data_IF_710530600141
#
_entry.id   IF_710530600141
#
_cell.length_a   1.000
_cell.length_b   1.000
_cell.length_c   1.000
_cell.angle_alpha   90.00
_cell.angle_beta   90.00
_cell.angle_gamma   90.00
#
_symmetry.space_group_name_H-M   'P 1'
#
loop_
_entity.id
_entity.type
_entity.pdbx_description
1 polymer ?
#
# COMPACT_ATOMS: atom_id res chain seq x y z
N UNK A 1 -9.73 -12.80 -13.07
CA UNK A 1 -8.47 -11.17 -12.86
C UNK A 1 -7.77 -11.04 -13.73
N UNK A 2 -7.05 -9.78 -13.63
CA UNK A 2 -6.78 -8.84 -14.53
C UNK A 2 -5.21 -8.19 -14.10
N UNK A 3 -4.20 -8.99 -14.33
CA UNK A 3 -2.84 -8.67 -14.26
C UNK A 3 -2.33 -7.88 -14.94
N UNK A 4 -1.92 -6.37 -15.11
CA UNK A 4 -0.84 -5.84 -15.98
C UNK A 4 0.63 -5.99 -15.78
N UNK A 5 0.83 -6.20 -17.11
CA UNK A 5 2.33 -6.86 -17.36
C UNK A 5 3.54 -5.58 -17.88
N UNK A 6 2.52 -4.96 -18.57
CA UNK A 6 2.93 -3.60 -19.58
C UNK A 6 2.47 -2.53 -20.07
N UNK A 7 2.68 -1.12 -20.19
CA UNK A 7 2.60 0.03 -20.67
C UNK A 7 2.94 0.05 -21.66
N UNK A 8 2.05 0.81 -22.74
CA UNK A 8 2.36 0.59 -24.35
C UNK A 8 3.18 2.25 -24.44
N UNK A 9 3.55 3.01 -23.26
CA UNK A 9 4.18 3.87 -23.25
C UNK A 9 5.36 4.07 -23.33
N UNK A 10 6.35 4.71 -24.20
CA UNK A 10 7.28 4.57 -24.73
C UNK A 10 8.70 5.87 -23.81
N UNK A 11 9.71 5.43 -22.91
CA UNK A 11 9.86 5.91 -21.60
C UNK A 11 11.56 6.46 -22.60
N UNK A 12 12.16 7.53 -22.91
CA UNK A 12 13.29 8.59 -23.09
C UNK A 12 13.87 8.64 -21.92
N UNK A 13 13.60 8.27 -20.16
CA UNK A 13 14.88 7.96 -19.85
C UNK A 13 14.66 7.20 -18.24
N UNK A 14 16.18 6.69 -17.68
CA UNK A 14 15.50 5.90 -16.62
C UNK A 14 14.75 6.17 -15.75
N UNK A 15 14.34 5.34 -14.77
CA UNK A 15 13.23 5.38 -13.45
C UNK A 15 13.64 5.14 -12.53
N UNK A 16 14.61 6.25 -12.37
CA UNK A 16 15.47 6.01 -10.99
C UNK A 16 15.07 6.29 -9.86
N UNK A 17 13.68 6.80 -9.85
CA UNK A 17 12.71 6.93 -8.43
C UNK A 17 12.07 5.95 -8.30
N UNK A 18 11.30 5.44 -9.62
CA UNK A 18 10.81 4.14 -9.55
C UNK A 18 11.18 3.37 -8.53
N UNK A 19 12.30 2.66 -9.20
CA UNK A 19 13.34 1.80 -9.06
C UNK A 19 13.84 2.20 -7.38
N UNK A 20 14.06 2.76 -6.74
CA UNK A 20 14.13 3.65 -5.65
C UNK A 20 13.15 3.13 -4.75
N UNK A 21 12.34 3.82 -4.95
CA UNK A 21 10.64 3.16 -4.59
C UNK A 21 10.61 1.55 -4.32
N UNK A 22 10.24 0.79 -5.35
CA UNK A 22 10.37 -0.75 -5.44
C UNK A 22 11.35 -1.02 -4.78
N UNK A 23 12.90 -0.82 -4.43
CA UNK A 23 13.62 -1.23 -3.41
C UNK A 23 13.81 -0.87 -2.30
N UNK A 24 12.87 0.22 -1.89
CA UNK A 24 12.69 0.50 -0.54
C UNK A 24 11.68 -0.32 0.60
N UNK A 25 10.44 -0.46 -0.95
CA UNK A 25 9.23 -0.93 0.00
C UNK A 25 9.71 -2.68 -0.38
N UNK A 26 10.49 -3.13 -0.96
CA UNK A 26 11.03 -4.56 -0.53
C UNK A 26 11.87 -4.88 0.17
N UNK A 27 13.11 -3.86 0.59
CA UNK A 27 14.02 -3.96 1.47
C UNK A 27 12.98 -3.69 3.17
N UNK A 28 12.12 -2.68 3.12
CA UNK A 28 11.59 -2.54 4.49
C UNK A 28 10.90 -4.18 4.45
N UNK A 29 10.27 -4.70 3.55
CA UNK A 29 9.17 -5.43 3.79
C UNK A 29 9.96 -6.83 4.13
N UNK A 30 11.12 -6.62 3.41
CA UNK A 30 12.38 -8.06 3.96
C UNK A 30 13.31 -8.33 5.02
N UNK A 31 13.23 -6.98 5.62
CA UNK A 31 14.76 -6.61 6.46
C UNK A 31 13.94 -6.17 7.74
N UNK A 32 12.86 -5.20 7.58
CA UNK A 32 12.38 -3.91 8.53
C UNK A 32 11.40 -4.73 9.32
N UNK A 33 10.48 -5.02 8.57
CA UNK A 33 9.10 -5.59 8.91
C UNK A 33 9.18 -7.23 9.50
N UNK A 34 8.53 -7.68 10.46
CA UNK A 34 8.81 -8.75 11.23
C UNK A 34 8.50 -10.11 10.47
N UNK A 35 8.96 -11.23 10.72
CA UNK A 35 8.66 -12.22 9.88
C UNK A 35 7.00 -12.59 9.69
N UNK A 36 6.72 -12.56 10.47
CA UNK A 36 5.23 -12.58 10.71
C UNK A 36 4.34 -12.37 9.28
N UNK A 37 4.84 -11.41 8.71
CA UNK A 37 4.22 -10.48 7.42
C UNK A 37 5.03 -11.27 6.41
N UNK A 38 5.67 -12.37 6.50
CA UNK A 38 6.16 -12.90 5.47
C UNK A 38 6.04 -14.37 5.26
N UNK A 39 5.18 -15.05 6.33
CA UNK A 39 4.76 -16.32 6.08
C UNK A 39 3.31 -16.17 5.69
N UNK A 40 2.88 -17.45 4.65
CA UNK A 40 1.52 -17.50 4.02
C UNK A 40 0.65 -18.17 5.00
N UNK A 41 -0.43 -17.28 5.08
CA UNK A 41 -1.83 -18.33 5.80
C UNK A 41 -1.99 -19.69 4.75
N UNK A 42 -1.63 -20.76 5.54
CA UNK A 42 -1.39 -22.04 5.17
C UNK A 42 -0.17 -22.86 5.65
N UNK A 43 0.62 -22.49 6.27
CA UNK A 43 1.38 -23.20 6.94
C UNK A 43 1.35 -23.88 7.82
N UNK A 44 0.48 -24.87 8.06
CA UNK A 44 0.24 -25.58 9.40
C UNK A 44 0.80 -26.14 9.57
N UNK A 45 1.92 -25.77 10.70
CA UNK A 45 2.93 -26.43 11.93
C UNK A 45 2.69 -25.60 13.37
N UNK A 46 1.61 -26.46 13.88
CA UNK A 46 1.80 -26.38 15.23
C UNK A 46 2.04 -25.42 15.79
N UNK A 47 0.92 -25.17 16.61
CA UNK A 47 0.80 -24.20 18.37
C UNK A 47 2.73 -23.67 18.62
N UNK A 48 2.81 -22.72 18.03
CA UNK A 48 4.26 -21.62 18.41
C UNK A 48 4.55 -21.12 17.49
N UNK A 49 4.07 -19.46 17.87
CA UNK A 49 4.94 -18.66 18.03
C UNK A 49 4.23 -17.09 18.39
N UNK A 50 3.71 -17.24 19.45
CA UNK A 50 2.92 -15.82 20.27
C UNK A 50 3.68 -14.95 20.05
N UNK A 51 4.88 -14.83 20.04
CA UNK A 51 6.20 -13.91 20.52
C UNK A 51 6.18 -13.06 18.74
N UNK A 52 6.18 -14.25 17.70
CA UNK A 52 5.56 -13.63 16.24
C UNK A 52 4.33 -12.80 15.92
N UNK A 53 3.31 -13.40 16.50
CA UNK A 53 2.16 -12.65 16.71
C UNK A 53 2.06 -11.05 17.66
N UNK A 54 2.79 -11.55 18.48
CA UNK A 54 2.74 -9.91 18.88
C UNK A 54 3.81 -9.15 18.75
N UNK A 55 5.10 -9.60 17.90
CA UNK A 55 6.03 -8.58 17.62
C UNK A 55 5.02 -8.11 16.37
N UNK A 56 4.36 -8.48 15.36
CA UNK A 56 3.80 -8.54 13.84
C UNK A 56 2.90 -7.27 14.50
N UNK A 57 1.64 -7.54 15.17
CA UNK A 57 0.82 -6.37 15.54
C UNK A 57 1.79 -5.16 16.41
N UNK A 58 2.30 -5.30 17.04
CA UNK A 58 3.51 -4.22 17.98
C UNK A 58 3.79 -3.36 16.74
N UNK A 59 4.77 -4.19 16.22
CA UNK A 59 5.38 -2.71 14.90
C UNK A 59 4.22 -2.28 13.70
N UNK A 60 3.10 -3.17 13.88
CA UNK A 60 1.82 -2.40 13.19
C UNK A 60 1.17 -1.51 13.50
N UNK A 61 1.17 -1.46 14.84
CA UNK A 61 0.79 -0.73 15.50
C UNK A 61 1.41 0.88 15.27
N UNK A 62 2.54 0.85 15.65
CA UNK A 62 3.94 1.54 16.48
C UNK A 62 3.69 2.23 14.69
N UNK A 63 4.06 1.46 13.65
CA UNK A 63 3.99 2.21 11.77
C UNK A 63 3.62 2.21 11.05
N UNK A 64 1.31 1.81 11.92
CA UNK A 64 0.66 1.92 10.50
C UNK A 64 -0.85 2.41 10.83
N UNK A 65 -0.84 2.55 12.94
CA UNK A 65 -1.69 2.57 13.31
C UNK A 65 -1.61 4.02 13.71
N UNK A 66 -2.94 4.84 12.50
CA UNK A 66 -3.19 6.62 12.53
C UNK A 66 -4.41 7.49 12.66
N UNK A 67 -5.50 6.20 12.15
CA UNK A 67 -6.66 6.71 11.80
C UNK A 67 -7.69 7.55 13.07
N UNK A 68 -7.51 6.80 14.22
CA UNK A 68 -7.86 7.16 15.36
C UNK A 68 -7.00 8.27 16.09
N UNK A 69 -5.48 7.84 16.06
CA UNK A 69 -4.89 8.54 16.94
C UNK A 69 -4.74 10.55 15.88
N UNK A 70 -4.92 10.59 14.67
CA UNK A 70 -4.78 11.31 14.11
C UNK A 70 -5.81 12.69 14.73
N UNK A 71 -7.30 11.59 14.75
CA UNK A 71 -8.48 11.91 14.97
C UNK A 71 -8.62 12.63 16.61
N UNK A 72 -7.85 12.06 17.52
CA UNK A 72 -7.90 12.30 18.72
C UNK A 72 -7.18 13.35 19.42
N UNK A 73 -5.73 12.92 18.45
CA UNK A 73 -4.59 13.59 18.90
C UNK A 73 -3.98 12.79 20.31
N UNK A 74 -3.81 11.92 20.53
CA UNK A 74 -3.56 11.01 21.60
C UNK A 74 -3.25 9.57 20.64
N UNK A 75 -1.57 9.03 21.03
CA UNK A 75 -1.63 7.37 21.21
C UNK A 75 -3.11 6.41 21.49
N UNK A 76 -2.94 5.21 20.82
CA UNK A 76 -3.92 4.14 20.71
C UNK A 76 -3.41 3.70 22.29
N UNK A 77 -2.14 3.77 22.42
CA UNK A 77 -1.77 2.91 23.47
C UNK A 77 -2.65 3.90 25.12
N UNK A 78 -2.82 5.39 24.72
CA UNK A 78 -3.55 5.94 26.20
C UNK A 78 -4.82 5.50 26.39
N UNK A 79 -5.65 4.84 25.46
CA UNK A 79 -6.84 4.32 25.49
C UNK A 79 -7.62 5.84 25.73
N UNK A 80 -7.69 6.19 24.15
CA UNK A 80 -8.59 8.11 23.94
C UNK A 80 -10.08 7.62 23.97
N UNK A 81 -10.53 8.54 24.52
CA UNK A 81 -12.14 8.03 24.34
C UNK A 81 -12.90 8.08 22.58
N UNK A 82 -13.57 7.32 22.42
CA UNK A 82 -13.86 7.08 20.77
C UNK A 82 -13.08 6.46 19.61
N UNK A 83 -11.70 5.94 20.29
CA UNK A 83 -11.48 4.85 19.10
C UNK A 83 -11.52 3.13 19.47
N UNK A 84 -12.18 2.77 18.09
CA UNK A 84 -12.79 1.51 18.48
C UNK A 84 -11.88 0.36 17.88
N UNK A 85 -12.35 -1.10 17.72
CA UNK A 85 -11.79 -2.18 16.73
C UNK A 85 -10.72 -2.82 17.84
N UNK A 86 -9.91 -3.57 17.44
CA UNK A 86 -9.03 -4.79 18.32
C UNK A 86 -7.89 -3.92 18.13
N UNK A 87 -6.88 -4.33 19.49
CA UNK A 87 -6.04 -3.54 19.92
C UNK A 87 -4.68 -4.46 20.13
N UNK A 88 -3.81 -4.46 19.99
CA UNK A 88 -2.69 -5.56 20.06
C UNK A 88 -2.63 -5.40 21.93
N UNK A 89 -2.19 -6.45 22.51
CA UNK A 89 -1.72 -6.91 24.07
C UNK A 89 -0.69 -5.58 24.18
N UNK A 90 0.48 -5.39 23.55
CA UNK A 90 1.28 -4.82 23.87
C UNK A 90 1.82 -3.28 22.91
N UNK A 91 1.18 -2.32 23.54
CA UNK A 91 1.16 -0.88 22.37
C UNK A 91 2.52 -0.32 22.50
N UNK A 92 2.79 0.30 21.50
CA UNK A 92 3.87 1.30 21.64
C UNK A 92 4.07 2.16 22.66
N UNK A 93 4.20 3.00 23.67
CA UNK A 93 4.41 4.08 23.96
C UNK A 93 4.90 5.10 23.58
N UNK A 94 5.88 5.24 23.08
CA UNK A 94 6.47 5.90 22.48
C UNK A 94 6.90 6.21 20.66
N UNK A 95 5.12 6.51 20.23
CA UNK A 95 5.27 6.40 18.83
C UNK A 95 4.90 7.66 18.58
N UNK A 96 5.56 8.45 17.14
CA UNK A 96 5.28 9.53 16.60
C UNK A 96 4.29 9.24 15.79
N UNK A 97 2.80 9.94 15.53
CA UNK A 97 1.47 10.01 14.76
C UNK A 97 2.26 10.61 13.51
N UNK A 98 3.21 11.60 13.57
CA UNK A 98 3.03 12.63 12.17
C UNK A 98 3.99 11.33 11.72
N UNK A 99 4.93 10.85 12.28
CA UNK A 99 5.70 9.68 11.45
C UNK A 99 5.21 8.62 10.77
N UNK A 100 4.31 8.27 11.40
CA UNK A 100 2.95 7.05 11.31
C UNK A 100 1.69 7.21 10.12
N UNK A 101 1.90 8.64 10.08
CA UNK A 101 1.40 8.74 8.56
C UNK A 101 1.94 8.81 7.34
N UNK A 102 3.51 8.62 7.49
CA UNK A 102 4.35 8.32 6.52
C UNK A 102 4.71 7.15 6.43
N UNK A 103 4.89 6.38 7.37
CA UNK A 103 5.42 4.89 7.18
C UNK A 103 4.61 4.14 7.14
N UNK A 104 3.58 4.31 7.06
CA UNK A 104 2.41 3.23 7.02
C UNK A 104 2.13 3.31 5.35
N UNK A 105 2.86 4.35 4.53
CA UNK A 105 2.79 4.18 3.47
C UNK A 105 3.76 3.04 2.80
N UNK A 106 4.78 2.59 3.76
CA UNK A 106 5.47 1.13 3.30
C UNK A 106 5.57 0.11 3.72
N UNK A 107 4.34 -0.07 4.89
CA UNK A 107 4.12 -1.00 5.27
C UNK A 107 3.82 -1.96 4.13
N UNK A 108 3.37 -3.21 4.37
CA UNK A 108 2.95 -4.37 3.20
C UNK A 108 1.93 -5.43 4.26
N UNK A 109 1.18 -5.91 4.20
CA UNK A 109 0.46 -6.95 5.00
C UNK A 109 0.55 -8.50 4.59
N UNK A 110 1.23 -8.86 3.67
CA UNK A 110 2.16 -9.75 3.24
C UNK A 110 2.31 -9.94 1.57
N UNK A 111 3.06 -10.93 1.36
CA UNK A 111 3.74 -11.51 -0.08
C UNK A 111 2.94 -11.00 -1.20
N UNK A 112 1.76 -11.40 -1.09
CA UNK A 112 1.04 -10.70 -2.16
C UNK A 112 0.35 -9.28 -2.30
N UNK A 113 0.21 -8.95 -1.36
CA UNK A 113 -0.37 -7.06 -1.29
C UNK A 113 1.49 -6.60 -1.46
N UNK A 114 2.72 -7.11 -0.99
CA UNK A 114 3.85 -6.62 -1.52
C UNK A 114 3.68 -6.65 -3.07
N UNK A 115 3.82 -8.06 -3.63
CA UNK A 115 3.75 -8.03 -5.09
C UNK A 115 2.96 -7.57 -5.83
N UNK A 116 1.45 -7.27 -5.52
CA UNK A 116 0.49 -6.60 -6.30
C UNK A 116 1.08 -4.79 -6.26
N UNK A 117 1.59 -4.53 -4.84
CA UNK A 117 1.52 -2.83 -4.97
C UNK A 117 3.25 -2.90 -5.78
N UNK A 118 4.05 -3.69 -5.85
CA UNK A 118 5.45 -3.32 -7.12
C UNK A 118 5.10 -3.68 -8.23
N UNK A 119 4.08 -4.58 -8.69
CA UNK A 119 3.37 -4.79 -9.82
C UNK A 119 2.90 -3.26 -10.63
N UNK A 120 1.97 -2.93 -9.43
CA UNK A 120 1.28 -1.63 -10.49
C UNK A 120 2.73 -0.48 -10.24
N UNK A 121 3.25 -0.38 -9.26
CA UNK A 121 4.38 1.07 -8.75
C UNK A 121 4.88 0.61 -10.03
N UNK A 122 5.55 -0.45 -10.72
CA UNK A 122 6.40 -1.18 -11.91
C UNK A 122 5.54 -0.53 -13.84
N UNK A 123 4.80 -0.98 -13.51
CA UNK A 123 3.98 -0.77 -14.85
C UNK A 123 3.97 1.18 -15.12
N UNK A 124 3.14 1.42 -13.70
CA UNK A 124 2.99 3.07 -14.62
C UNK A 124 3.59 4.01 -13.60
N UNK A 125 4.54 4.04 -12.77
CA UNK A 125 5.18 5.20 -12.11
C UNK A 125 6.23 5.57 -13.38
N UNK A 126 6.76 4.74 -13.79
CA UNK A 126 7.95 4.72 -14.55
C UNK A 126 7.54 5.81 -15.64
N UNK A 127 6.80 5.85 -16.47
CA UNK A 127 5.92 6.75 -17.49
C UNK A 127 5.57 7.48 -16.82
N UNK A 128 5.48 8.24 -15.33
CA UNK A 128 5.17 9.13 -15.17
C UNK A 128 6.21 10.05 -14.88
N UNK A 129 7.06 8.99 -13.66
CA UNK A 129 8.27 10.10 -13.81
C UNK A 129 9.52 10.05 -15.12
N UNK A 130 8.60 9.54 -15.79
CA UNK A 130 9.74 10.56 -17.30
C UNK A 130 9.22 11.65 -17.80
N UNK A 131 7.57 11.79 -17.41
CA UNK A 131 6.63 12.72 -18.09
C UNK A 131 6.98 14.23 -16.86
N UNK A 132 6.84 13.84 -15.32
CA UNK A 132 7.13 14.52 -14.82
C UNK A 132 8.27 15.34 -14.00
N UNK A 133 9.24 14.26 -14.62
CA UNK A 133 10.98 14.46 -13.46
C UNK A 133 10.95 13.72 -12.79
N UNK A 134 11.78 13.58 -12.34
CA UNK A 134 12.49 12.69 -10.92
C UNK A 134 11.86 13.34 -9.19
N UNK A 135 11.82 14.80 -8.99
CA UNK A 135 11.71 15.39 -8.27
C UNK A 135 10.01 15.79 -7.86
N UNK A 136 9.44 15.94 -8.92
CA UNK A 136 7.87 16.18 -8.96
C UNK A 136 7.29 14.47 -8.69
N UNK A 137 8.19 13.63 -9.69
CA UNK A 137 7.18 12.25 -9.33
C UNK A 137 7.22 11.84 -7.54
N UNK A 138 8.49 12.10 -7.47
CA UNK A 138 8.76 11.75 -6.07
C UNK A 138 8.02 12.80 -4.79
N UNK A 139 7.85 13.41 -5.23
CA UNK A 139 7.01 14.58 -4.27
C UNK A 139 5.25 14.55 -4.57
N UNK A 140 5.02 14.42 -5.96
CA UNK A 140 3.70 13.26 -6.07
C UNK A 140 3.23 12.17 -5.65
N UNK A 141 4.47 11.01 -5.43
CA UNK A 141 4.52 9.97 -4.85
C UNK A 141 4.23 9.96 -3.26
N UNK A 142 5.38 10.67 -2.39
CA UNK A 142 4.81 11.19 -1.15
C UNK A 142 3.46 12.26 -0.92
N UNK A 143 3.29 13.25 -1.45
CA UNK A 143 2.32 13.64 -1.31
C UNK A 143 0.90 12.83 -1.47
N UNK A 144 1.00 12.25 -2.55
CA UNK A 144 -0.23 11.26 -2.47
C UNK A 144 -0.32 10.49 -2.15
N UNK A 145 0.70 9.53 -1.26
CA UNK A 145 0.77 8.67 -0.10
C UNK A 145 -0.06 9.18 1.09
N UNK A 146 0.32 10.46 1.75
CA UNK A 146 -0.43 10.65 2.86
C UNK A 146 -1.65 11.43 2.49
N UNK A 147 -1.82 12.03 1.64
CA UNK A 147 -3.29 12.10 1.50
C UNK A 147 -4.08 11.29 1.12
N UNK A 148 -3.72 10.25 0.85
CA UNK A 148 -4.31 8.55 0.96
C UNK A 148 -4.33 8.43 2.07
N UNK A 149 -3.41 8.26 3.49
CA UNK A 149 -3.63 8.22 4.49
C UNK A 149 -4.51 8.91 5.15
N UNK A 150 -5.06 9.79 4.88
CA UNK A 150 -5.43 10.83 5.31
C UNK A 150 -7.28 11.29 4.75
N UNK A 151 -7.33 10.42 3.60
CA UNK A 151 -8.46 10.00 3.13
C UNK A 151 -9.07 8.76 3.83
N UNK A 152 -8.30 7.57 4.28
CA UNK A 152 -8.11 6.71 4.96
C UNK A 152 -8.95 6.75 6.39
N UNK A 153 -7.90 7.87 7.40
CA UNK A 153 -8.21 8.65 8.22
C UNK A 153 -9.97 9.28 8.34
N UNK A 154 -10.39 10.22 7.74
CA UNK A 154 -11.37 10.58 7.35
C UNK A 154 -12.91 9.48 7.08
N UNK A 155 -12.30 8.23 6.80
CA UNK A 155 -13.31 7.35 6.68
C UNK A 155 -13.04 6.17 7.54
N UNK A 156 -12.22 6.34 8.54
CA UNK A 156 -12.42 5.24 9.37
C UNK A 156 -11.63 5.86 10.98
N UNK A 157 -12.50 7.17 11.02
CA UNK A 157 -11.82 8.47 12.14
C UNK A 157 -11.84 7.73 13.73
N UNK A 158 -12.75 6.54 14.01
CA UNK A 158 -12.59 6.13 15.29
C UNK A 158 -11.52 4.76 15.26
N UNK A 159 -11.46 4.40 13.94
CA UNK A 159 -10.43 3.13 13.84
C UNK A 159 -9.08 2.99 14.35
N UNK A 160 -8.83 2.08 15.68
CA UNK A 160 -7.72 1.92 16.56
C UNK A 160 -7.07 0.70 15.24
N UNK A 161 -7.37 0.51 14.31
CA UNK A 161 -6.98 -0.55 14.09
C UNK A 161 -5.74 -0.30 13.09
N UNK A 162 -4.61 -0.41 12.79
CA UNK A 162 -3.18 -0.15 11.85
C UNK A 162 -3.73 -0.34 10.36
N UNK A 163 -3.57 1.11 9.67
CA UNK A 163 -3.31 1.12 8.08
C UNK A 163 -2.04 0.62 7.52
N UNK A 164 -2.09 -0.61 6.76
CA UNK A 164 -1.31 -1.26 6.28
C UNK A 164 -0.73 -1.29 4.88
N UNK A 165 -0.14 -0.20 4.50
CA UNK A 165 -0.22 -0.04 2.62
C UNK A 165 0.72 0.82 1.75
N UNK A 166 1.22 0.64 0.97
CA UNK A 166 1.44 1.62 -0.07
C UNK A 166 0.93 2.42 -1.22
N UNK A 167 -0.45 1.42 -1.13
CA UNK A 167 -1.95 1.81 -2.25
C UNK A 167 -2.55 3.12 -2.30
N UNK A 168 -2.13 3.68 -1.51
CA UNK A 168 -2.37 5.31 -1.29
C UNK A 168 -1.52 6.16 -2.69
N UNK A 169 -0.55 6.18 -2.44
CA UNK A 169 0.25 6.54 -3.37
C UNK A 169 0.89 6.16 -4.51
N UNK A 170 0.47 4.58 -4.76
CA UNK A 170 0.47 3.84 -6.29
C UNK A 170 -0.83 4.56 -6.95
N UNK A 171 -1.83 4.51 -6.03
CA UNK A 171 -3.12 5.13 -6.66
C UNK A 171 -3.25 6.35 -7.07
N UNK A 172 -1.95 7.43 -6.25
CA UNK A 172 -1.65 8.65 -7.19
C UNK A 172 -0.63 8.74 -7.74
N UNK A 173 0.23 8.11 -8.06
CA UNK A 173 0.62 7.51 -9.29
C UNK A 173 0.07 7.31 -10.49
N UNK A 174 -1.08 6.39 -10.62
CA UNK A 174 -2.02 5.73 -11.36
C UNK A 174 -2.93 6.71 -12.01
N UNK A 175 -3.53 7.62 -11.05
CA UNK A 175 -4.40 8.49 -11.49
C UNK A 175 -3.58 9.76 -12.30
N UNK A 176 -1.82 10.15 -11.75
CA UNK A 176 -1.80 10.97 -12.54
C UNK A 176 -0.93 10.36 -14.04
N UNK A 177 -0.91 8.74 -13.87
CA UNK A 177 -0.55 8.32 -15.42
C UNK A 177 -2.18 8.50 -15.92
N UNK A 178 -2.78 8.14 -15.55
CA UNK A 178 -4.23 8.28 -16.05
C UNK A 178 -4.98 9.53 -16.81
N UNK A 179 -4.16 10.79 -15.92
CA UNK A 179 -4.74 12.13 -16.92
C UNK A 179 -3.13 12.61 -17.39
N UNK A 180 -2.05 12.24 -17.40
CA UNK A 180 -1.07 12.14 -18.47
C UNK A 180 -1.43 11.24 -19.56
N UNK A 181 -2.13 9.95 -19.25
CA UNK A 181 -1.89 9.45 -20.99
C UNK A 181 -3.26 8.23 -20.82
N UNK A 182 -4.22 9.23 -21.34
CA UNK A 182 -5.80 8.82 -21.09
C UNK A 182 -6.27 8.07 -22.09
N UNK A 183 -5.69 7.64 -23.39
CA UNK A 183 -4.96 7.07 -24.44
C UNK A 183 -4.77 5.69 -24.13
N UNK A 184 -3.83 5.20 -23.33
CA UNK A 184 -2.63 4.14 -23.46
C UNK A 184 -3.86 3.21 -23.10
N UNK A 185 -3.19 2.05 -23.77
CA UNK A 185 -3.06 0.47 -23.08
C UNK A 185 -1.99 0.04 -22.36
N UNK A 186 -2.48 -1.07 -21.79
CA UNK A 186 -1.53 -1.64 -20.77
C UNK A 186 -1.97 -3.47 -21.52
N UNK A 187 -0.69 -3.61 -21.41
CA UNK A 187 -0.62 -5.17 -21.69
C UNK A 187 -0.84 -6.27 -20.41
N UNK A 188 -2.44 -6.48 -20.74
CA UNK A 188 -2.89 -7.36 -19.31
C UNK A 188 -3.55 -8.94 -19.68
N UNK A 189 -2.92 -9.31 -18.83
CA UNK A 189 -3.48 -10.82 -18.36
C UNK A 189 -5.08 -10.58 -18.05
N UNK A 190 -5.70 -11.23 -18.93
CA UNK A 190 -6.65 -11.34 -18.40
C UNK A 190 -7.15 -12.63 -18.24
N UNK A 191 -7.85 -13.22 -16.99
CA UNK A 191 -7.87 -14.74 -17.11
C UNK A 191 -9.57 -14.84 -16.36
N UNK A 192 -10.54 -14.09 -16.62
CA UNK A 192 -11.87 -13.79 -15.99
C UNK A 192 -13.07 -14.94 -16.84
N UNK A 193 -12.90 -14.35 -18.26
CA UNK A 193 -13.39 -15.39 -18.74
C UNK A 193 -12.64 -16.48 -19.96
N UNK A 194 -11.21 -15.68 -20.57
CA UNK A 194 -10.25 -16.89 -20.82
C UNK A 194 -9.11 -16.38 -20.46
N UNK A 195 -7.61 -17.38 -20.33
CA UNK A 195 -6.43 -17.49 -20.70
C UNK A 195 -6.39 -16.40 -21.82
N UNK A 196 -6.11 -15.11 -21.77
CA UNK A 196 -5.73 -14.18 -22.83
C UNK A 196 -4.82 -13.07 -22.40
N UNK A 197 -3.57 -12.68 -23.79
CA UNK A 197 -2.46 -11.39 -23.28
C UNK A 197 -3.22 -10.05 -24.28
N UNK A 198 -4.11 -9.44 -23.79
CA UNK A 198 -4.63 -8.35 -24.65
C UNK A 198 -3.68 -6.77 -24.01
N UNK A 199 -4.27 -5.93 -25.20
CA UNK A 199 -3.96 -4.33 -24.68
C UNK A 199 -5.59 -4.10 -24.30
N UNK A 200 -5.38 -3.45 -23.06
CA UNK A 200 -6.94 -3.33 -22.15
C UNK A 200 -6.40 -1.61 -22.27
N UNK A 201 -7.71 -0.90 -22.42
CA UNK A 201 -7.28 0.46 -21.63
C UNK A 201 -6.92 0.84 -20.76
N UNK A 202 -6.40 1.36 -20.06
CA UNK A 202 -5.58 2.01 -18.84
C UNK A 202 -6.69 2.33 -17.76
N UNK A 203 -7.22 3.11 -18.18
CA UNK A 203 -8.76 3.87 -17.77
C UNK A 203 -9.38 2.19 -17.01
N UNK A 204 -9.35 1.47 -17.77
CA UNK A 204 -10.20 -0.37 -17.35
C UNK A 204 -9.48 -0.56 -16.73
N UNK A 205 -8.07 -1.31 -16.39
CA UNK A 205 -6.98 -1.69 -15.59
C UNK A 205 -7.19 -1.24 -14.36
N UNK A 206 -7.26 0.31 -14.21
CA UNK A 206 -7.84 1.14 -13.32
C UNK A 206 -8.78 1.09 -12.54
N UNK A 207 -9.79 0.69 -13.05
CA UNK A 207 -11.29 1.15 -12.66
C UNK A 207 -11.27 -0.33 -11.86
N UNK A 208 -11.00 -1.50 -12.39
CA UNK A 208 -10.67 -2.65 -11.70
C UNK A 208 -10.29 -2.72 -11.13
N UNK A 209 -8.52 -2.13 -10.59
CA UNK A 209 -8.11 -2.13 -9.22
C UNK A 209 -8.49 -1.87 -7.69
N UNK A 210 -9.02 -0.54 -8.21
CA UNK A 210 -9.96 0.50 -7.13
C UNK A 210 -11.10 -0.55 -6.63
N UNK A 211 -11.98 -1.13 -7.51
CA UNK A 211 -13.30 -2.08 -7.29
C UNK A 211 -12.46 -3.37 -6.62
N UNK A 212 -11.38 -4.00 -6.79
CA UNK A 212 -11.01 -4.81 -6.16
C UNK A 212 -10.71 -4.68 -4.89
N UNK A 213 -9.95 -3.22 -4.54
CA UNK A 213 -9.62 -2.82 -3.44
C UNK A 213 -11.05 -2.20 -2.29
N UNK A 214 -12.02 -2.18 -3.03
CA UNK A 214 -13.16 -1.85 -1.96
C UNK A 214 -13.92 -3.66 -1.41
N UNK A 215 -13.04 -4.73 -2.48
CA UNK A 215 -14.07 -6.17 -1.65
C UNK A 215 -13.05 -7.27 -1.70
N UNK A 216 -11.66 -6.45 -1.19
CA UNK A 216 -10.84 -7.01 -0.84
C UNK A 216 -10.18 -6.51 0.63
N UNK A 217 -11.05 -5.02 0.99
CA UNK A 217 -10.86 -4.37 2.30
C UNK A 217 -11.75 -5.60 3.28
N UNK A 218 -12.49 -6.43 3.30
CA UNK A 218 -12.95 -7.59 4.40
C UNK A 218 -12.21 -8.81 4.94
N UNK A 219 -11.18 -8.41 6.21
CA UNK A 219 -11.43 -8.82 7.36
C UNK A 219 -10.61 -9.32 8.33
N UNK A 220 -9.30 -8.50 7.93
CA UNK A 220 -8.16 -8.54 8.62
C UNK A 220 -6.98 -7.33 8.44
N UNK A 221 -6.98 -6.88 7.49
CA UNK A 221 -5.93 -5.94 7.17
C UNK A 221 -6.32 -4.64 6.07
N UNK A 222 -6.56 -3.88 6.76
CA UNK A 222 -6.79 -2.08 6.56
C UNK A 222 -5.68 -1.56 6.39
#
# INVERSE_FOLDING_TARGET
MAIPLRSDQRRRTFPWVTLGLLVANVAIFLFLQPVGFQEAVGDEGVQSEEWKVAETEEYAYRWGAVACEVTTGDIVADDPEGCTGDRADNLPQDKSIALSLLTAMFLHGNIAHLAGNMLFLWVFAAAVEDRLGRGNFLGLYLVGGVLGTLGYVAANASSAEPLIGASGAIAAAMGAYFVLFPRAKVLTIVTTVAFQVVYVPAAVVLALFFVTQFFTADDNVA
#
